data_IF_907732629733
#
_entry.id   IF_907732629733
#
_cell.length_a   1.000
_cell.length_b   1.000
_cell.length_c   1.000
_cell.angle_alpha   90.00
_cell.angle_beta   90.00
_cell.angle_gamma   90.00
#
_symmetry.space_group_name_H-M   'P 1'
#
loop_
_entity.id
_entity.type
_entity.pdbx_description
1 polymer ?
#
# COMPACT_ATOMS: atom_id res chain seq x y z
N UNK A 1 12.52 16.66 -2.15
CA UNK A 1 13.96 16.16 -2.86
C UNK A 1 13.78 14.61 -2.96
N UNK A 2 12.64 13.65 -2.40
CA UNK A 2 12.74 12.27 -2.71
C UNK A 2 12.38 12.06 -3.96
N UNK A 3 10.89 12.51 -4.43
CA UNK A 3 10.60 12.59 -5.58
C UNK A 3 11.61 12.47 -7.41
N UNK A 4 12.70 13.54 -6.85
CA UNK A 4 13.46 13.45 -7.90
C UNK A 4 14.42 12.29 -7.96
N UNK A 5 14.62 11.40 -7.35
CA UNK A 5 15.19 10.67 -7.59
C UNK A 5 14.53 9.02 -8.12
N UNK A 6 13.68 8.93 -7.89
CA UNK A 6 12.91 8.08 -8.55
C UNK A 6 12.26 8.63 -10.31
N UNK A 7 12.37 9.62 -10.61
CA UNK A 7 12.21 10.63 -11.64
C UNK A 7 13.12 10.85 -12.63
N UNK A 8 14.38 11.11 -12.26
CA UNK A 8 15.59 10.81 -12.53
C UNK A 8 16.10 8.87 -12.71
N UNK A 9 15.95 8.63 -12.12
CA UNK A 9 16.47 6.69 -12.62
C UNK A 9 14.74 6.51 -13.26
N UNK A 10 13.82 6.68 -13.72
CA UNK A 10 13.14 6.02 -14.57
C UNK A 10 13.23 6.97 -15.82
N UNK A 11 13.36 8.06 -15.48
CA UNK A 11 14.12 8.57 -17.11
C UNK A 11 15.09 8.09 -17.52
N UNK A 12 16.32 7.86 -16.73
CA UNK A 12 17.56 7.16 -17.34
C UNK A 12 17.13 5.88 -18.05
N UNK A 13 16.12 5.43 -17.41
CA UNK A 13 15.97 3.65 -17.51
C UNK A 13 15.12 3.88 -19.18
N UNK A 14 14.51 4.37 -19.57
CA UNK A 14 13.50 5.23 -20.26
C UNK A 14 14.12 5.39 -22.04
N UNK A 15 15.32 6.12 -21.54
CA UNK A 15 16.54 6.42 -21.99
C UNK A 15 17.35 5.45 -22.49
N UNK A 16 17.11 4.38 -22.44
CA UNK A 16 18.27 3.25 -22.65
C UNK A 16 17.30 2.26 -23.46
N UNK A 17 18.69 1.96 -24.29
CA UNK A 17 17.87 0.85 -25.46
C UNK A 17 17.47 -0.62 -24.45
N UNK A 18 16.02 -1.24 -25.12
CA UNK A 18 15.32 -2.02 -24.22
C UNK A 18 16.27 -3.57 -24.39
N UNK A 19 16.96 -3.76 -22.98
CA UNK A 19 17.40 -4.80 -22.89
C UNK A 19 17.02 -6.20 -23.59
N UNK A 20 17.14 -6.59 -24.40
CA UNK A 20 16.94 -7.53 -25.68
C UNK A 20 16.58 -9.19 -25.03
N UNK A 21 16.91 -8.77 -23.37
CA UNK A 21 16.99 -9.84 -22.63
C UNK A 21 15.45 -9.82 -21.88
N UNK A 22 15.02 -10.77 -21.85
CA UNK A 22 13.52 -10.94 -21.43
C UNK A 22 13.60 -10.94 -19.54
N UNK A 23 14.65 -11.38 -18.90
CA UNK A 23 14.98 -11.76 -18.01
C UNK A 23 16.00 -10.26 -17.01
N UNK A 24 16.52 -9.48 -17.77
CA UNK A 24 16.76 -8.14 -17.34
C UNK A 24 15.76 -7.54 -17.35
N UNK A 25 14.63 -7.42 -18.33
CA UNK A 25 13.75 -6.60 -17.84
C UNK A 25 12.57 -6.92 -16.90
N UNK A 26 12.04 -8.37 -17.07
CA UNK A 26 11.50 -8.89 -15.60
C UNK A 26 12.73 -8.25 -14.13
N UNK A 27 13.81 -8.41 -13.73
CA UNK A 27 14.14 -8.00 -12.83
C UNK A 27 14.08 -6.28 -12.49
N UNK A 28 14.63 -5.79 -13.69
CA UNK A 28 13.84 -4.02 -13.73
C UNK A 28 12.32 -3.70 -13.69
N UNK A 29 11.64 -4.43 -13.61
CA UNK A 29 9.98 -4.12 -13.53
C UNK A 29 10.24 -4.72 -12.06
N UNK A 30 10.49 -5.67 -11.58
CA UNK A 30 10.62 -6.31 -10.20
C UNK A 30 11.26 -5.17 -9.58
N UNK A 31 12.44 -4.26 -9.43
CA UNK A 31 12.87 -3.28 -8.85
C UNK A 31 11.89 -1.67 -8.91
N UNK A 32 11.58 -1.54 -10.19
CA UNK A 32 10.24 -0.79 -10.16
C UNK A 32 9.57 -0.74 -9.41
N UNK A 33 8.77 -1.89 -9.43
CA UNK A 33 7.60 -2.32 -8.35
C UNK A 33 7.93 -2.34 -6.95
N UNK A 34 9.18 -2.19 -6.82
CA UNK A 34 9.47 -2.21 -5.02
C UNK A 34 9.71 -0.89 -5.09
N UNK A 35 10.38 -0.17 -5.52
CA UNK A 35 10.52 1.32 -5.33
C UNK A 35 8.69 1.53 -5.01
N UNK A 36 8.38 1.70 -6.16
CA UNK A 36 6.31 2.64 -5.99
C UNK A 36 6.14 1.81 -5.03
N UNK A 37 6.01 0.58 -4.34
CA UNK A 37 5.42 -0.17 -3.34
C UNK A 37 6.06 1.02 -1.79
N UNK A 38 7.44 1.02 -1.67
CA UNK A 38 8.03 1.34 -0.50
C UNK A 38 7.83 2.87 -0.91
N UNK A 39 7.60 3.76 -2.02
CA UNK A 39 7.26 5.07 -1.79
C UNK A 39 5.95 5.55 -1.21
N UNK A 40 4.69 4.39 -2.06
CA UNK A 40 3.18 4.31 -1.18
C UNK A 40 3.38 4.32 0.03
N UNK A 41 3.74 2.90 0.88
CA UNK A 41 3.62 2.49 1.86
C UNK A 41 4.02 2.74 2.93
N UNK A 42 5.28 3.38 3.26
CA UNK A 42 6.19 4.27 4.38
C UNK A 42 5.80 2.94 5.42
N UNK A 43 7.27 3.34 6.23
CA UNK A 43 7.23 2.43 7.64
C UNK A 43 6.34 2.82 8.50
N UNK A 44 5.96 3.61 8.73
CA UNK A 44 4.87 4.63 9.31
C UNK A 44 3.34 3.38 9.07
N UNK A 45 3.06 3.16 8.14
CA UNK A 45 2.17 1.85 7.80
C UNK A 45 1.99 0.78 8.73
N UNK A 46 3.50 0.25 8.20
CA UNK A 46 3.54 -1.06 9.21
C UNK A 46 2.63 -0.82 10.75
N UNK A 47 3.85 0.10 10.93
CA UNK A 47 3.86 0.65 12.43
C UNK A 47 2.16 0.85 13.09
N UNK A 48 1.42 1.09 12.30
CA UNK A 48 -0.14 1.52 12.17
C UNK A 48 -0.66 0.13 12.19
N UNK A 49 -0.65 -0.94 11.39
CA UNK A 49 -1.12 -1.98 11.37
C UNK A 49 -0.44 -3.12 12.66
N UNK A 50 0.76 -3.10 12.94
CA UNK A 50 1.19 -3.80 14.12
C UNK A 50 0.46 -2.91 15.44
N UNK A 51 -0.30 -1.78 15.43
CA UNK A 51 -0.88 -1.35 16.25
C UNK A 51 -2.09 -1.42 16.78
N UNK A 52 -3.02 -2.07 15.18
CA UNK A 52 -3.84 -2.38 15.05
C UNK A 52 -4.01 -3.52 15.12
N UNK A 53 -3.21 -4.97 14.59
CA UNK A 53 -3.60 -6.13 14.23
C UNK A 53 -2.62 -6.58 14.86
N UNK A 54 -1.87 -6.26 15.32
CA UNK A 54 -0.75 -6.83 16.06
C UNK A 54 -1.12 -7.99 17.62
N UNK A 55 -0.36 -9.14 18.13
CA UNK A 55 -0.43 -9.63 19.00
C UNK A 55 -1.05 -9.00 20.32
N UNK A 56 -0.06 -8.00 20.86
CA UNK A 56 -0.30 -6.77 22.17
C UNK A 56 -0.86 -5.41 21.11
N UNK A 57 -2.03 -5.52 20.48
CA UNK A 57 -2.65 -3.90 20.33
C UNK A 57 -3.57 -3.69 20.72
N UNK A 58 -3.34 -2.72 21.73
CA UNK A 58 -4.41 -1.93 22.12
C UNK A 58 -4.62 -0.66 22.14
N UNK A 59 -5.71 -0.48 21.50
CA UNK A 59 -5.93 0.51 20.17
C UNK A 59 -6.48 1.63 21.63
N UNK A 60 -5.08 2.76 21.25
CA UNK A 60 -5.02 4.11 21.49
C UNK A 60 -6.21 4.66 21.93
N UNK A 61 -5.84 5.84 22.83
CA UNK A 61 -7.43 6.87 22.73
C UNK A 61 -7.97 6.77 21.49
N UNK A 62 -9.22 7.30 21.31
CA UNK A 62 -9.78 7.58 20.26
C UNK A 62 -9.12 8.27 18.96
N UNK A 63 -8.59 9.28 19.51
CA UNK A 63 -7.90 10.33 18.61
C UNK A 63 -7.03 9.62 17.89
N UNK A 64 -6.25 8.50 18.23
CA UNK A 64 -4.89 7.85 17.81
C UNK A 64 -5.89 7.08 17.15
N UNK A 65 -6.78 6.16 17.33
CA UNK A 65 -7.53 5.23 16.23
C UNK A 65 -7.83 6.00 15.30
N UNK A 66 -8.38 7.39 15.38
CA UNK A 66 -8.77 8.59 14.19
C UNK A 66 -7.82 8.52 13.24
N UNK A 67 -6.63 9.12 13.82
CA UNK A 67 -5.57 9.35 13.06
C UNK A 67 -4.87 8.33 12.40
N UNK A 68 -4.76 7.20 12.93
CA UNK A 68 -4.36 5.81 12.25
C UNK A 68 -5.59 5.35 11.32
N UNK A 69 -6.37 5.38 11.50
CA UNK A 69 -7.88 5.25 10.11
C UNK A 69 -7.65 6.43 9.45
N UNK A 70 -7.25 7.78 9.52
CA UNK A 70 -7.13 8.56 8.68
C UNK A 70 -6.15 8.35 7.55
N UNK A 71 -4.44 7.55 8.35
CA UNK A 71 -3.06 7.30 7.35
C UNK A 71 -3.42 6.15 6.76
N UNK A 72 -4.33 5.03 7.24
CA UNK A 72 -4.49 3.91 6.08
C UNK A 72 -5.67 4.37 5.23
N UNK A 73 -6.51 5.06 5.18
CA UNK A 73 -7.20 5.52 4.47
C UNK A 73 -6.53 6.44 3.00
N UNK A 74 -5.65 7.32 3.29
CA UNK A 74 -4.87 7.99 2.51
C UNK A 74 -3.57 6.62 1.76
N UNK A 75 -3.09 5.90 2.30
CA UNK A 75 -2.39 5.37 1.96
C UNK A 75 -3.43 4.05 0.89
N UNK A 76 -4.50 3.54 1.21
CA UNK A 76 -5.48 2.78 0.70
C UNK A 76 -5.65 3.43 -0.83
N UNK A 77 -6.16 4.99 -0.96
CA UNK A 77 -5.90 5.64 -2.06
C UNK A 77 -5.02 5.87 -3.01
N UNK A 78 -3.74 5.70 -2.69
CA UNK A 78 -2.35 5.73 -3.45
C UNK A 78 -1.78 4.10 -3.66
N UNK A 79 -2.11 3.08 -2.41
CA UNK A 79 -2.28 1.68 -3.27
C UNK A 79 -2.98 1.64 -4.44
N UNK A 80 -3.97 1.48 -4.31
CA UNK A 80 -5.50 1.74 -5.12
C UNK A 80 -4.98 2.26 -6.56
N UNK A 81 -4.73 4.04 -6.69
CA UNK A 81 -4.28 4.74 -7.67
C UNK A 81 -3.44 4.39 -8.61
N UNK A 82 -2.26 3.95 -7.40
CA UNK A 82 -0.77 4.44 -8.47
C UNK A 82 -0.23 2.97 -8.53
N UNK A 83 -0.40 2.11 -7.30
CA UNK A 83 0.48 0.64 -7.36
C UNK A 83 -0.40 -0.21 -7.83
N UNK A 84 -1.67 -0.79 -7.28
CA UNK A 84 -1.99 -1.81 -7.66
C UNK A 84 -2.51 -2.63 -9.09
N UNK A 85 -2.83 -1.52 -9.95
CA UNK A 85 -3.16 -1.55 -11.13
C UNK A 85 -1.65 -2.25 -12.15
N UNK A 86 -0.34 -1.81 -11.66
CA UNK A 86 1.01 -1.92 -12.30
C UNK A 86 1.88 -3.44 -11.43
N UNK A 87 1.60 -3.20 -10.51
CA UNK A 87 1.84 -4.51 -9.91
C UNK A 87 1.65 -5.85 -9.33
N UNK A 88 0.18 -6.28 -9.79
CA UNK A 88 -0.58 -7.30 -9.48
C UNK A 88 -1.14 -7.54 -10.78
N UNK A 89 -0.83 -9.10 -11.06
CA UNK A 89 -1.51 -9.14 -12.37
C UNK A 89 -1.92 -10.99 -12.23
N UNK A 90 -3.25 -11.09 -12.28
CA UNK A 90 -4.70 -9.98 -12.69
C UNK A 90 -5.21 -9.03 -11.49
N UNK A 91 -4.85 -7.70 -12.48
CA UNK A 91 -5.77 -6.61 -11.40
C UNK A 91 -7.16 -7.57 -10.07
N UNK A 92 -6.75 -7.13 -8.92
CA UNK A 92 -7.21 -8.01 -7.62
C UNK A 92 -8.79 -7.16 -7.58
N UNK A 93 -9.83 -7.18 -8.31
CA UNK A 93 -11.15 -6.07 -8.59
C UNK A 93 -11.62 -6.93 -7.09
N UNK A 94 -11.90 -8.15 -6.02
CA UNK A 94 -12.59 -7.83 -5.06
C UNK A 94 -12.01 -7.47 -4.01
N UNK A 95 -10.36 -7.29 -4.02
CA UNK A 95 -9.84 -6.47 -2.67
C UNK A 95 -9.50 -5.31 -2.72
N UNK A 96 -9.78 -4.09 -4.09
CA UNK A 96 -10.14 -3.17 -3.86
C UNK A 96 -11.03 -2.61 -3.93
N UNK A 97 -12.20 -3.58 -4.80
CA UNK A 97 -13.57 -2.90 -4.07
C UNK A 97 -13.77 -3.32 -2.72
N UNK A 98 -13.61 -4.45 -2.39
CA UNK A 98 -13.46 -4.82 -0.20
C UNK A 98 -13.12 -3.13 0.45
N UNK A 99 -11.72 -2.91 0.20
CA UNK A 99 -11.21 -1.42 0.41
C UNK A 99 -11.57 -0.59 0.14
N UNK A 100 -12.03 -0.50 -1.23
CA UNK A 100 -13.08 1.23 -1.29
C UNK A 100 -14.41 1.79 -0.60
N UNK A 101 -14.83 0.08 -0.14
CA UNK A 101 -16.01 -0.09 1.12
C UNK A 101 -16.05 0.21 1.96
N UNK A 102 -15.02 -0.59 2.51
CA UNK A 102 -14.54 -0.34 4.06
C UNK A 102 -14.37 1.38 3.99
N UNK A 103 -13.00 2.28 3.04
CA UNK A 103 -12.63 3.63 3.05
C UNK A 103 -13.86 4.27 3.11
N UNK A 104 -14.85 4.24 2.20
CA UNK A 104 -16.30 4.87 2.10
C UNK A 104 -17.37 5.03 3.73
N UNK A 105 -16.86 3.81 4.64
CA UNK A 105 -17.71 3.63 5.60
C UNK A 105 -17.43 5.24 6.78
N UNK A 106 -18.39 5.72 7.17
CA UNK A 106 -18.13 6.79 8.91
C UNK A 106 -18.86 5.98 10.06
N UNK A 107 -18.09 4.87 10.66
CA UNK A 107 -17.99 4.65 12.00
C UNK A 107 -18.84 5.70 12.89
N UNK A 108 -19.75 4.98 13.60
CA UNK A 108 -19.86 5.88 14.96
C UNK A 108 -18.84 5.17 16.10
N UNK A 109 -18.51 6.07 17.28
CA UNK A 109 -17.92 5.67 17.91
C UNK A 109 -18.14 4.57 18.84
N UNK A 110 -19.00 3.73 18.81
CA UNK A 110 -19.27 2.74 19.11
C UNK A 110 -18.86 1.59 18.16
N UNK A 111 -18.47 1.92 17.24
CA UNK A 111 -18.10 0.57 15.81
C UNK A 111 -16.69 1.18 15.30
N UNK A 112 -15.98 2.17 15.75
CA UNK A 112 -14.92 3.03 15.38
C UNK A 112 -13.99 1.85 15.04
N UNK A 113 -13.72 0.68 16.65
CA UNK A 113 -12.60 -0.13 16.35
C UNK A 113 -12.97 -0.82 15.81
N UNK A 114 -14.13 -1.86 15.48
CA UNK A 114 -14.27 -2.31 14.64
C UNK A 114 -14.27 -2.15 13.43
N UNK A 115 -14.68 -0.73 12.60
CA UNK A 115 -14.27 -0.41 11.20
C UNK A 115 -12.89 0.05 11.28
N UNK A 116 -11.84 0.09 12.25
CA UNK A 116 -10.23 0.56 12.17
C UNK A 116 -9.80 -1.02 11.67
N UNK A 117 -10.08 -2.12 12.57
CA UNK A 117 -9.84 -3.84 12.45
C UNK A 117 -10.01 -3.98 10.98
N UNK A 118 -11.31 -3.69 10.44
CA UNK A 118 -11.81 -3.79 8.71
C UNK A 118 -10.83 -3.60 8.03
N UNK A 119 -10.80 -1.89 8.12
CA UNK A 119 -9.66 -1.00 7.29
C UNK A 119 -8.38 -1.81 7.30
N UNK A 120 -7.52 -1.79 8.60
CA UNK A 120 -6.15 -2.48 8.44
C UNK A 120 -6.54 -3.78 7.41
N UNK A 121 -7.22 -4.48 7.99
CA UNK A 121 -7.20 -6.10 7.20
C UNK A 121 -7.49 -5.76 5.74
N UNK A 122 -7.91 -4.84 5.16
CA UNK A 122 -8.23 -4.76 3.57
C UNK A 122 -7.10 -3.74 3.14
N UNK A 123 -6.32 -3.11 3.78
CA UNK A 123 -5.08 -2.19 3.67
C UNK A 123 -3.89 -4.05 3.69
N UNK A 124 -3.95 -4.59 4.87
CA UNK A 124 -2.93 -5.46 4.66
C UNK A 124 -3.19 -6.62 3.45
N UNK A 125 -4.63 -7.26 2.71
CA UNK A 125 -4.52 -8.04 2.01
C UNK A 125 -3.85 -7.38 0.91
N UNK A 126 -4.25 -6.20 0.33
CA UNK A 126 -3.67 -5.38 -0.52
C UNK A 126 -2.20 -5.65 -0.57
N UNK A 127 -1.41 -5.41 0.14
CA UNK A 127 0.07 -5.56 0.93
C UNK A 127 0.30 -6.81 0.58
N UNK A 128 -0.66 -7.73 0.89
CA UNK A 128 -0.13 -9.25 1.09
C UNK A 128 -0.03 -9.75 -0.90
N UNK A 129 -0.83 -8.90 -1.74
CA UNK A 129 -1.07 -9.16 -3.14
C UNK A 129 0.17 -8.30 -3.55
N UNK A 130 0.99 -7.49 -2.82
CA UNK A 130 2.05 -6.61 -3.46
C UNK A 130 3.57 -7.75 -3.62
N UNK A 131 3.05 -8.71 -2.48
CA UNK A 131 4.04 -9.59 -2.16
C UNK A 131 4.94 -9.41 -1.24
N UNK A 132 6.24 -10.05 -0.44
CA UNK A 132 7.65 -9.56 0.33
C UNK A 132 8.42 -9.85 -0.51
N UNK A 133 7.89 -10.30 -2.21
CA UNK A 133 9.52 -10.25 -2.93
C UNK A 133 9.85 -8.71 -3.27
N UNK A 134 8.87 -7.56 -2.78
CA UNK A 134 9.06 -6.56 -2.90
C UNK A 134 9.32 -5.63 -1.56
N UNK A 135 10.20 -6.26 -0.33
CA UNK A 135 10.56 -5.81 0.33
C UNK A 135 12.16 -6.25 -0.02
#
# INVERSE_FOLDING_TARGET
>A
MRATIAADAVARLLSRPAPDNRETLDLLFAGLRRVLVREAVGEQVYDDLEAVLGEYARPGPYEVSVAVAARLREVAATLVEEVVAYVVEPYPVGAVERLTAVCAEQPCARDARGHLVRLALAVLEILDLLGDDVL
#
